data_IF_764241984112
#
_entry.id   IF_764241984112
#
_cell.length_a   1.000
_cell.length_b   1.000
_cell.length_c   1.000
_cell.angle_alpha   90.00
_cell.angle_beta   90.00
_cell.angle_gamma   90.00
#
_symmetry.space_group_name_H-M   'P 1'
#
loop_
_entity.id
_entity.type
_entity.pdbx_description
1 polymer ?
#
# COMPACT_ATOMS: atom_id res chain seq x y z
N UNK A 1 36.31 40.27 7.28
CA UNK A 1 36.04 38.59 7.37
C UNK A 1 35.18 38.30 6.06
N UNK A 2 35.59 37.39 5.48
CA UNK A 2 34.46 36.51 4.75
C UNK A 2 34.21 35.37 5.04
N UNK A 3 32.49 35.30 5.62
CA UNK A 3 32.30 34.35 5.67
C UNK A 3 31.73 33.13 5.26
N UNK A 4 32.02 31.65 5.20
CA UNK A 4 31.71 31.08 3.99
C UNK A 4 30.87 30.32 4.40
N UNK A 5 29.84 30.04 4.01
CA UNK A 5 28.58 29.29 4.21
C UNK A 5 28.55 28.39 3.33
N UNK A 6 28.14 27.03 3.39
CA UNK A 6 27.88 26.26 2.68
C UNK A 6 26.43 25.83 2.86
N UNK A 7 25.99 25.81 1.78
CA UNK A 7 24.33 25.47 1.52
C UNK A 7 24.37 24.27 0.21
N UNK A 8 23.00 23.54 0.77
CA UNK A 8 22.70 22.17 -0.21
C UNK A 8 21.84 22.36 -1.06
N UNK A 9 21.61 22.32 -1.83
CA UNK A 9 20.25 21.79 -2.69
C UNK A 9 19.12 20.46 -1.80
N UNK A 10 18.35 20.86 -1.61
CA UNK A 10 17.18 19.80 -1.22
C UNK A 10 16.72 18.52 -2.17
N UNK A 11 16.52 17.01 -2.42
CA UNK A 11 15.47 17.04 -3.17
C UNK A 11 14.08 17.92 -3.47
N UNK A 12 13.35 17.96 -4.39
CA UNK A 12 11.90 17.41 -4.35
C UNK A 12 11.11 17.13 -3.64
N UNK A 13 9.47 18.03 -2.88
CA UNK A 13 9.09 17.44 -1.79
C UNK A 13 8.20 16.20 -2.26
N UNK A 14 7.93 15.12 -1.39
CA UNK A 14 7.45 14.29 -1.53
C UNK A 14 6.11 15.28 -1.92
N UNK A 15 4.89 14.69 -2.76
CA UNK A 15 3.19 15.00 -3.03
C UNK A 15 3.01 14.96 -1.84
N UNK A 16 2.27 15.32 -1.78
CA UNK A 16 0.70 15.50 -1.00
C UNK A 16 -0.31 14.89 -1.51
N UNK A 17 -1.75 15.18 -1.20
CA UNK A 17 -2.83 14.51 -2.40
C UNK A 17 -3.25 15.90 -3.18
N UNK A 18 -3.43 16.94 -2.48
CA UNK A 18 -3.66 18.26 -3.02
C UNK A 18 -2.46 18.68 -3.91
N UNK A 19 -1.41 18.37 -3.63
CA UNK A 19 -0.28 18.51 -5.10
C UNK A 19 -0.32 17.75 -5.61
N UNK A 20 -0.43 16.27 -5.65
CA UNK A 20 -0.90 15.47 -6.57
C UNK A 20 -1.99 15.43 -7.40
N UNK A 21 -2.75 16.07 -7.09
CA UNK A 21 -4.28 16.47 -7.82
C UNK A 21 -4.10 17.65 -8.88
N UNK A 22 -2.91 18.57 -7.99
CA UNK A 22 -2.31 19.54 -9.25
C UNK A 22 -1.41 19.34 -10.57
N UNK A 23 -0.80 18.35 -10.12
CA UNK A 23 0.25 17.76 -11.12
C UNK A 23 -0.66 16.87 -11.97
N UNK A 24 -1.81 16.36 -11.57
CA UNK A 24 -2.60 15.20 -12.42
C UNK A 24 -3.02 16.47 -13.40
N UNK A 25 -3.71 17.47 -12.61
CA UNK A 25 -4.60 18.30 -13.47
C UNK A 25 -3.51 19.49 -14.76
N UNK A 26 -2.43 19.68 -14.25
CA UNK A 26 -1.47 20.08 -15.16
C UNK A 26 -0.74 19.52 -16.44
N UNK A 27 -1.03 17.78 -15.68
CA UNK A 27 -0.57 16.78 -16.95
C UNK A 27 -1.58 16.53 -17.43
N UNK A 28 -2.82 16.74 -17.51
CA UNK A 28 -3.99 16.50 -18.33
C UNK A 28 -4.29 14.92 -18.03
N UNK A 29 -4.03 14.40 -16.77
CA UNK A 29 -4.13 12.87 -16.34
C UNK A 29 -5.29 13.18 -15.50
N UNK A 30 -6.48 12.17 -15.95
CA UNK A 30 -7.59 12.42 -15.15
C UNK A 30 -8.58 13.73 -15.58
N UNK A 31 -9.44 13.58 -14.50
CA UNK A 31 -10.81 14.58 -14.69
C UNK A 31 -11.04 15.02 -13.19
N UNK A 32 -11.85 15.75 -12.85
CA UNK A 32 -12.11 16.56 -11.29
C UNK A 32 -12.87 15.39 -10.58
N UNK A 33 -13.52 14.39 -11.49
CA UNK A 33 -14.37 13.40 -11.17
C UNK A 33 -13.63 12.37 -10.52
N UNK A 34 -12.51 12.25 -11.59
CA UNK A 34 -11.45 11.07 -10.74
C UNK A 34 -10.56 11.12 -9.93
N UNK A 35 -9.72 12.21 -9.73
CA UNK A 35 -9.07 12.38 -8.87
C UNK A 35 -8.73 11.62 -7.75
N UNK A 36 -10.07 12.19 -6.60
CA UNK A 36 -10.34 11.05 -5.52
C UNK A 36 -10.22 9.82 -5.69
N UNK A 37 -10.78 9.21 -6.37
CA UNK A 37 -10.82 7.90 -6.67
C UNK A 37 -9.81 7.06 -7.21
N UNK A 38 -8.80 8.40 -8.11
CA UNK A 38 -7.62 7.46 -8.25
C UNK A 38 -6.70 7.81 -7.12
N UNK A 39 -6.58 8.63 -6.13
CA UNK A 39 -6.02 8.73 -5.08
C UNK A 39 -6.12 7.32 -3.74
N UNK A 40 -7.41 7.07 -3.81
CA UNK A 40 -7.98 6.60 -2.63
C UNK A 40 -7.52 5.22 -3.35
N UNK A 41 -7.78 4.73 -4.51
CA UNK A 41 -7.24 3.15 -5.04
C UNK A 41 -5.82 3.02 -5.14
N UNK A 42 -4.88 3.86 -5.17
CA UNK A 42 -3.17 3.91 -5.31
C UNK A 42 -3.25 3.67 -3.46
N UNK A 43 -3.82 4.22 -2.38
CA UNK A 43 -3.40 3.48 -1.24
C UNK A 43 -4.34 2.86 -0.49
N UNK A 44 -5.55 1.99 -1.17
CA UNK A 44 -6.14 0.90 -0.58
C UNK A 44 -5.23 -0.47 -1.17
N UNK A 45 -4.71 -0.30 -2.15
CA UNK A 45 -4.19 -1.25 -3.05
C UNK A 45 -2.79 -1.30 -2.39
N UNK A 46 -2.16 0.00 -1.49
CA UNK A 46 -0.97 -0.31 -0.67
C UNK A 46 0.08 -0.17 -1.88
N UNK A 47 0.29 0.59 -2.96
CA UNK A 47 1.16 0.97 -3.96
C UNK A 47 1.65 2.54 -3.43
N UNK A 48 0.99 3.13 -2.75
CA UNK A 48 1.80 4.36 -1.90
C UNK A 48 0.63 4.12 -0.18
N UNK A 49 2.12 4.76 0.30
CA UNK A 49 1.48 5.10 1.89
C UNK A 49 1.55 6.84 2.03
N UNK A 50 0.27 6.90 3.13
CA UNK A 50 0.57 8.47 3.35
C UNK A 50 0.82 8.40 4.79
N UNK A 51 2.20 9.05 5.10
CA UNK A 51 2.80 9.77 6.40
C UNK A 51 2.77 11.01 6.48
N UNK A 52 2.53 11.71 7.96
CA UNK A 52 2.65 13.44 7.51
C UNK A 52 2.31 13.64 6.62
N UNK A 53 0.86 13.65 5.58
CA UNK A 53 0.62 14.36 4.70
C UNK A 53 1.16 13.80 3.57
N UNK A 54 2.40 13.09 3.58
CA UNK A 54 3.13 12.94 1.98
C UNK A 54 2.61 11.67 1.97
N UNK A 55 2.70 11.38 0.55
CA UNK A 55 2.43 9.75 -0.18
C UNK A 55 4.03 9.75 -0.27
N UNK A 56 4.21 8.31 -0.24
CA UNK A 56 5.63 7.76 -0.29
C UNK A 56 5.27 6.22 -1.41
N UNK A 57 6.17 5.71 -2.39
CA UNK A 57 5.71 4.62 -3.03
C UNK A 57 6.24 3.37 -1.52
N UNK A 58 5.78 2.47 -1.91
CA UNK A 58 5.86 0.81 -1.32
C UNK A 58 6.32 0.26 -1.87
N UNK A 59 7.59 -0.57 -1.25
CA UNK A 59 8.23 -2.06 -2.17
C UNK A 59 7.35 -2.21 -3.24
N UNK A 60 6.00 -2.98 -2.61
CA UNK A 60 5.35 -3.25 -3.52
C UNK A 60 4.67 -2.17 -4.42
N UNK A 61 4.45 -0.86 -4.67
CA UNK A 61 4.18 0.35 -5.93
C UNK A 61 5.38 0.63 -6.29
N UNK A 62 6.36 0.27 -6.09
CA UNK A 62 8.04 0.24 -6.74
C UNK A 62 7.69 -1.30 -8.21
N UNK A 63 7.87 -2.57 -7.63
CA UNK A 63 7.55 -3.54 -7.90
C UNK A 63 6.55 -3.47 -9.10
N UNK A 64 5.18 -3.12 -8.64
CA UNK A 64 4.50 -3.35 -9.65
C UNK A 64 4.41 -2.11 -10.79
N UNK A 65 4.92 -0.64 -10.42
CA UNK A 65 5.43 -0.04 -11.42
C UNK A 65 6.29 -0.13 -12.36
N UNK A 66 7.66 -0.45 -11.88
CA UNK A 66 8.63 -1.81 -12.86
C UNK A 66 8.05 -2.52 -13.61
N UNK A 67 7.10 -3.42 -13.11
CA UNK A 67 6.96 -4.28 -14.48
C UNK A 67 5.94 -3.64 -15.07
N UNK A 68 4.91 -2.74 -15.01
CA UNK A 68 3.93 -2.41 -15.86
C UNK A 68 4.59 -1.36 -16.69
N UNK A 69 6.15 -0.42 -16.56
CA UNK A 69 6.85 0.22 -17.20
C UNK A 69 7.46 -0.55 -17.88
N UNK A 70 8.11 -1.59 -17.36
CA UNK A 70 8.57 -2.97 -18.32
C UNK A 70 8.25 -3.56 -19.69
N UNK A 71 6.58 -4.05 -19.33
CA UNK A 71 6.10 -4.62 -19.93
C UNK A 71 5.06 -3.84 -20.90
N UNK A 72 4.47 -2.42 -20.40
CA UNK A 72 3.49 -1.63 -20.76
C UNK A 72 4.03 -0.63 -20.99
N UNK A 73 5.09 -0.01 -21.74
CA UNK A 73 5.89 1.32 -21.71
C UNK A 73 4.92 2.53 -22.30
N UNK A 74 4.49 2.33 -23.38
CA UNK A 74 3.81 3.13 -24.22
C UNK A 74 2.52 3.41 -23.32
N UNK A 75 1.72 2.47 -22.71
CA UNK A 75 0.41 2.70 -21.82
C UNK A 75 0.84 3.22 -20.52
N UNK A 76 1.53 2.92 -19.89
CA UNK A 76 2.31 3.23 -18.49
C UNK A 76 2.85 5.39 -18.74
N UNK A 77 2.70 5.84 -19.46
CA UNK A 77 3.24 7.04 -20.29
C UNK A 77 2.13 8.09 -19.34
N UNK A 78 2.35 9.07 -19.02
CA UNK A 78 1.66 10.38 -18.33
C UNK A 78 1.21 10.83 -19.69
N UNK A 79 1.97 11.07 -21.46
CA UNK A 79 1.39 11.83 -22.13
C UNK A 79 0.63 10.61 -23.52
N UNK A 80 0.90 9.54 -22.72
CA UNK A 80 -0.66 8.06 -23.26
C UNK A 80 -2.02 8.80 -22.71
N UNK A 81 -1.62 9.02 -21.28
CA UNK A 81 -3.08 8.99 -20.35
C UNK A 81 -3.73 10.16 -20.95
N UNK A 82 -2.90 11.58 -21.01
CA UNK A 82 -3.33 12.74 -21.37
C UNK A 82 -3.83 12.55 -22.52
N UNK A 83 -3.31 11.93 -23.46
CA UNK A 83 -3.65 11.80 -25.25
C UNK A 83 -5.10 11.07 -25.09
N UNK A 84 -4.95 9.81 -24.62
CA UNK A 84 -6.56 9.42 -24.27
C UNK A 84 -7.96 10.44 -23.83
N UNK A 85 -7.29 10.94 -22.57
CA UNK A 85 -7.98 11.82 -22.38
C UNK A 85 -8.59 13.13 -23.05
N UNK A 86 -7.84 13.54 -24.09
CA UNK A 86 -8.38 14.08 -25.09
C UNK A 86 -9.09 13.75 -26.27
N UNK A 87 -8.86 12.49 -26.28
CA UNK A 87 -9.37 11.89 -27.26
C UNK A 87 -11.35 11.19 -26.89
N UNK A 88 -11.46 11.09 -25.61
CA UNK A 88 -12.22 10.93 -25.40
C UNK A 88 -13.29 12.45 -25.07
N UNK A 89 -13.02 13.56 -24.66
CA UNK A 89 -13.42 14.29 -25.05
C UNK A 89 -13.74 15.07 -26.03
N UNK A 90 -12.93 14.36 -27.50
CA UNK A 90 -13.57 14.65 -28.81
C UNK A 90 -14.37 13.50 -29.42
N UNK A 91 -14.69 12.56 -28.45
CA UNK A 91 -16.17 11.17 -28.36
C UNK A 91 -16.94 12.43 -27.76
N UNK A 92 -17.13 13.08 -26.59
CA UNK A 92 -17.97 13.33 -26.22
C UNK A 92 -18.40 14.65 -26.86
N UNK A 93 -18.06 15.46 -27.74
CA UNK A 93 -18.03 16.29 -28.36
C UNK A 93 -18.28 16.38 -29.48
N UNK A 94 -18.41 14.62 -30.02
CA UNK A 94 -19.10 14.29 -31.52
C UNK A 94 -17.93 14.44 -32.32
N UNK A 95 -16.82 14.91 -32.69
CA UNK A 95 -16.05 14.86 -33.23
C UNK A 95 -15.21 13.95 -33.32
N UNK A 96 -15.24 12.66 -32.43
CA UNK A 96 -14.36 10.97 -32.81
C UNK A 96 -15.57 9.98 -32.83
N UNK A 97 -15.13 8.73 -33.08
CA UNK A 97 -15.92 7.83 -33.04
C UNK A 97 -15.53 6.61 -31.86
N UNK A 98 -16.55 6.68 -30.62
CA UNK A 98 -15.49 5.97 -29.88
C UNK A 98 -15.20 4.22 -30.09
N UNK A 99 -15.59 3.71 -31.34
CA UNK A 99 -15.21 2.92 -31.64
C UNK A 99 -13.30 2.64 -32.73
N UNK A 100 -13.18 4.13 -33.00
CA UNK A 100 -12.10 3.98 -33.66
C UNK A 100 -10.86 4.46 -32.71
N UNK A 101 -11.28 5.09 -31.37
CA UNK A 101 -10.81 4.89 -30.67
C UNK A 101 -9.96 3.95 -29.34
N UNK A 102 -10.81 2.67 -29.30
CA UNK A 102 -10.99 1.73 -28.89
C UNK A 102 -9.79 0.83 -30.03
N UNK A 103 -10.24 0.77 -31.23
CA UNK A 103 -9.85 -0.20 -32.61
C UNK A 103 -8.26 0.15 -32.24
N UNK A 104 -7.91 1.64 -32.73
CA UNK A 104 -6.62 2.13 -32.30
C UNK A 104 -5.52 1.21 -30.83
N UNK A 105 -6.02 1.66 -29.84
CA UNK A 105 -5.73 1.18 -28.61
C UNK A 105 -5.57 0.12 -28.54
N UNK A 106 -6.28 -0.79 -29.08
CA UNK A 106 -6.90 -2.51 -28.73
C UNK A 106 -5.52 -3.20 -29.47
N UNK A 107 -5.32 -2.49 -30.34
CA UNK A 107 -4.61 -2.97 -31.26
C UNK A 107 -2.77 -3.23 -30.69
N UNK A 108 -2.39 -2.49 -30.71
CA UNK A 108 -1.58 -2.57 -29.74
C UNK A 108 -0.75 -3.12 -28.54
N UNK A 109 -1.75 -2.92 -27.76
CA UNK A 109 -2.28 -3.13 -26.43
C UNK A 109 -2.39 -4.70 -26.22
N UNK A 110 -2.94 -5.17 -27.30
CA UNK A 110 -3.60 -6.43 -27.48
C UNK A 110 -2.15 -7.32 -27.51
N UNK A 111 -1.52 -6.89 -28.20
CA UNK A 111 -0.37 -7.48 -28.59
C UNK A 111 1.07 -7.54 -27.63
N UNK A 112 0.99 -6.21 -26.48
CA UNK A 112 1.93 -6.07 -25.59
C UNK A 112 1.48 -7.21 -24.47
N UNK A 113 0.18 -7.27 -24.08
CA UNK A 113 -0.87 -8.29 -23.47
C UNK A 113 0.01 -9.53 -23.70
N UNK A 114 -0.12 -10.14 -25.17
CA UNK A 114 0.08 -11.41 -25.48
C UNK A 114 1.82 -11.73 -24.72
N UNK A 115 2.70 -10.49 -25.20
CA UNK A 115 3.70 -10.57 -25.29
C UNK A 115 4.60 -10.72 -23.53
N UNK A 116 3.12 -10.15 -22.71
CA UNK A 116 3.20 -10.08 -21.59
C UNK A 116 3.03 -11.09 -20.68
N UNK A 117 2.38 -12.14 -21.39
CA UNK A 117 1.49 -13.33 -20.68
C UNK A 117 2.45 -14.18 -21.39
N UNK A 118 3.35 -14.25 -21.93
CA UNK A 118 4.32 -15.38 -22.43
C UNK A 118 5.33 -15.14 -21.81
N UNK A 119 6.14 -13.68 -21.46
CA UNK A 119 6.99 -13.69 -21.04
C UNK A 119 7.32 -14.30 -19.02
N UNK A 120 5.81 -13.64 -18.87
CA UNK A 120 5.72 -13.91 -17.30
C UNK A 120 5.20 -15.37 -17.23
N UNK A 121 4.89 -16.23 -18.30
CA UNK A 121 3.87 -17.77 -17.76
C UNK A 121 4.93 -18.78 -16.82
N UNK A 122 6.08 -18.65 -16.11
CA UNK A 122 6.74 -18.89 -15.30
C UNK A 122 7.53 -18.22 -14.35
N UNK A 123 7.29 -16.44 -14.35
CA UNK A 123 7.97 -15.69 -13.11
C UNK A 123 7.32 -15.41 -12.48
N UNK A 124 7.62 -16.01 -11.19
CA UNK A 124 7.15 -15.03 -9.86
C UNK A 124 7.33 -14.01 -9.29
N UNK A 125 6.59 -12.71 -9.08
CA UNK A 125 7.38 -11.61 -9.01
C UNK A 125 7.40 -11.78 -7.17
N UNK A 126 8.65 -11.03 -6.59
CA UNK A 126 8.88 -11.38 -5.63
C UNK A 126 8.79 -9.65 -4.96
N UNK A 127 8.00 -8.95 -4.05
CA UNK A 127 8.37 -8.44 -3.28
C UNK A 127 8.99 -8.31 -2.35
N UNK A 128 10.03 -7.50 -2.17
CA UNK A 128 11.06 -8.04 -1.17
C UNK A 128 10.52 -7.53 0.22
N UNK A 129 11.09 -8.67 0.70
CA UNK A 129 10.17 -8.66 2.41
C UNK A 129 11.06 -7.69 2.88
N UNK A 130 10.27 -6.93 4.11
CA UNK A 130 10.69 -5.93 4.93
C UNK A 130 10.92 -6.58 6.20
N UNK A 131 12.32 -6.24 6.61
CA UNK A 131 12.77 -7.06 7.30
C UNK A 131 12.65 -6.49 8.42
N UNK A 132 12.09 -6.90 9.67
CA UNK A 132 11.68 -6.32 11.04
C UNK A 132 12.62 -6.90 11.93
N UNK A 133 13.10 -5.80 12.84
CA UNK A 133 14.09 -5.93 14.05
C UNK A 133 13.99 -6.47 15.19
N UNK A 134 12.33 -7.65 14.63
CA UNK A 134 12.62 -9.11 15.82
C UNK A 134 12.82 -9.94 15.31
N UNK A 135 13.82 -10.97 15.91
CA UNK A 135 14.54 -11.77 15.76
C UNK A 135 13.41 -13.21 15.88
N UNK A 136 13.77 -14.28 15.34
CA UNK A 136 13.21 -15.39 15.25
C UNK A 136 13.93 -16.32 16.80
N UNK A 137 13.08 -16.99 17.26
CA UNK A 137 13.41 -17.03 18.65
C UNK A 137 13.83 -19.07 18.80
N UNK A 138 13.53 -19.56 17.25
CA UNK A 138 14.29 -20.58 16.97
C UNK A 138 15.56 -20.45 16.52
N UNK A 139 16.03 -19.57 15.24
CA UNK A 139 17.30 -19.35 14.82
C UNK A 139 18.16 -18.40 14.94
N UNK A 140 17.59 -17.13 15.76
CA UNK A 140 18.01 -15.90 15.64
C UNK A 140 17.89 -15.14 14.52
N UNK A 141 18.06 -15.55 13.23
CA UNK A 141 17.68 -14.63 12.07
C UNK A 141 16.65 -13.39 12.47
N UNK A 142 16.88 -12.49 11.65
CA UNK A 142 15.17 -10.96 11.85
C UNK A 142 14.45 -11.50 10.88
N UNK A 143 13.55 -11.65 11.36
CA UNK A 143 12.07 -11.88 10.71
C UNK A 143 11.74 -10.57 9.40
N UNK A 144 11.12 -10.93 8.92
CA UNK A 144 10.34 -10.59 7.50
C UNK A 144 8.51 -10.48 7.81
N UNK A 145 8.33 -9.25 7.68
CA UNK A 145 6.92 -9.15 7.19
C UNK A 145 6.27 -9.97 5.69
N UNK A 146 5.64 -10.51 6.12
CA UNK A 146 4.79 -11.11 5.11
C UNK A 146 3.33 -10.90 5.00
N UNK A 147 2.83 -10.96 3.84
CA UNK A 147 1.41 -10.74 3.79
C UNK A 147 0.65 -12.15 3.30
N UNK A 148 -0.62 -11.81 3.82
CA UNK A 148 -1.56 -13.45 3.70
C UNK A 148 -2.87 -12.88 3.94
N UNK A 149 -4.07 -13.49 3.30
CA UNK A 149 -5.21 -13.48 2.84
C UNK A 149 -5.73 -12.85 4.68
N UNK A 150 -4.97 -12.97 5.97
CA UNK A 150 -5.65 -12.68 6.91
C UNK A 150 -5.14 -11.67 7.57
N UNK A 151 -3.95 -10.90 7.17
CA UNK A 151 -3.40 -10.11 7.36
C UNK A 151 -1.98 -10.49 7.11
N UNK A 152 -0.92 -8.53 7.51
CA UNK A 152 0.54 -8.99 7.97
C UNK A 152 0.82 -9.91 9.06
N UNK A 153 1.95 -10.79 8.92
CA UNK A 153 2.46 -11.35 10.28
C UNK A 153 3.81 -11.69 9.65
N UNK A 154 4.83 -11.88 10.93
CA UNK A 154 6.46 -11.87 11.35
C UNK A 154 6.82 -13.65 10.83
N UNK A 155 7.70 -13.68 9.66
CA UNK A 155 7.93 -15.07 9.02
C UNK A 155 9.65 -14.97 9.41
N UNK A 156 10.13 -16.15 9.39
CA UNK A 156 11.40 -16.72 9.45
C UNK A 156 11.71 -16.47 7.80
N UNK A 157 12.91 -16.07 7.46
CA UNK A 157 13.24 -15.97 6.26
C UNK A 157 14.12 -17.45 5.88
N UNK A 158 14.27 -18.18 6.90
CA UNK A 158 14.59 -19.60 7.09
C UNK A 158 14.00 -20.73 6.25
N UNK A 159 12.86 -19.96 5.58
CA UNK A 159 12.02 -21.29 5.21
C UNK A 159 12.42 -21.94 3.88
N UNK A 160 11.99 -23.38 3.94
CA UNK A 160 11.39 -24.35 4.60
C UNK A 160 12.35 -24.90 5.61
N UNK A 161 13.24 -24.28 6.15
CA UNK A 161 13.97 -25.22 7.54
C UNK A 161 14.10 -24.47 8.61
N UNK A 162 13.10 -23.18 8.81
CA UNK A 162 12.49 -22.84 9.90
C UNK A 162 11.65 -22.31 9.71
N UNK A 163 10.19 -22.66 10.51
CA UNK A 163 8.89 -22.65 10.17
C UNK A 163 8.17 -21.60 10.74
N UNK A 164 9.12 -20.46 11.95
CA UNK A 164 8.17 -19.97 12.62
C UNK A 164 7.58 -18.71 12.26
N UNK A 165 6.73 -18.37 12.67
CA UNK A 165 5.82 -17.21 12.53
C UNK A 165 5.27 -16.27 13.60
N UNK A 166 4.70 -15.35 13.68
CA UNK A 166 4.27 -14.49 14.39
C UNK A 166 3.40 -13.63 14.18
N UNK A 167 2.44 -13.56 14.88
CA UNK A 167 1.15 -12.45 14.41
C UNK A 167 1.93 -10.65 14.77
N UNK A 168 1.68 -9.86 13.83
CA UNK A 168 2.21 -8.44 14.18
C UNK A 168 0.85 -8.14 15.27
N UNK A 169 0.84 -8.35 16.64
CA UNK A 169 -0.27 -7.39 17.04
C UNK A 169 0.09 -6.31 18.02
N UNK A 170 -0.58 -5.20 17.77
CA UNK A 170 -1.12 -3.86 18.20
C UNK A 170 -1.39 -4.37 19.98
N UNK A 171 -0.21 -3.44 19.94
CA UNK A 171 -0.83 -3.59 22.29
C UNK A 171 -1.37 -2.06 22.57
N UNK A 172 -2.69 -2.37 22.96
CA UNK A 172 -3.64 -1.02 22.91
C UNK A 172 -2.78 -0.41 24.35
N UNK A 173 -3.24 1.18 24.46
CA UNK A 173 -2.93 1.70 25.83
C UNK A 173 -3.51 0.82 27.17
N UNK A 174 -4.70 0.77 27.35
CA UNK A 174 -5.08 0.60 28.35
C UNK A 174 -4.59 -1.36 28.73
N UNK A 175 -4.53 -1.43 30.18
CA UNK A 175 -4.39 -3.18 30.62
C UNK A 175 -6.03 -3.95 30.79
N UNK A 176 -5.69 -5.19 30.61
CA UNK A 176 -6.65 -6.24 30.67
C UNK A 176 -7.17 -6.04 32.25
N UNK A 177 -8.53 -5.52 32.75
CA UNK A 177 -9.18 -5.92 34.03
C UNK A 177 -9.07 -6.64 34.60
N UNK A 178 -9.26 -8.17 34.40
CA UNK A 178 -8.94 -9.50 34.90
C UNK A 178 -8.03 -9.78 35.30
N UNK A 179 -6.84 -9.81 34.60
CA UNK A 179 -5.37 -9.77 34.92
C UNK A 179 -4.41 -8.66 34.97
N UNK A 180 -4.35 -7.58 34.38
CA UNK A 180 -3.78 -6.35 34.36
C UNK A 180 -2.32 -6.48 32.88
N UNK A 181 -2.16 -7.78 32.24
CA UNK A 181 -1.38 -7.90 31.43
C UNK A 181 -2.09 -6.89 30.15
N UNK A 182 -1.36 -7.08 28.93
CA UNK A 182 -1.71 -5.95 27.57
C UNK A 182 -2.55 -6.22 27.11
N UNK A 183 -2.91 -5.76 26.49
CA UNK A 183 -4.76 -6.33 25.35
C UNK A 183 -4.16 -5.95 24.30
N UNK A 184 -4.35 -6.77 22.85
CA UNK A 184 -4.54 -6.83 21.97
C UNK A 184 -5.33 -6.46 20.68
N UNK A 185 -5.19 -5.78 19.74
CA UNK A 185 -6.12 -5.61 18.67
C UNK A 185 -5.74 -6.65 17.61
N UNK A 186 -6.65 -7.66 17.69
CA UNK A 186 -6.96 -8.74 16.54
C UNK A 186 -8.44 -8.59 15.76
N UNK A 187 -7.72 -9.68 14.83
CA UNK A 187 -8.37 -9.59 13.68
C UNK A 187 -10.01 -10.70 13.72
N UNK A 188 -11.11 -10.66 13.93
CA UNK A 188 -11.86 -12.22 13.15
C UNK A 188 -12.13 -12.20 12.38
N UNK A 189 -12.71 -13.90 12.33
CA UNK A 189 -12.71 -14.44 11.14
C UNK A 189 -13.30 -13.42 9.49
N UNK A 190 -14.45 -12.54 10.08
CA UNK A 190 -15.24 -11.82 9.53
C UNK A 190 -14.76 -10.69 9.17
N UNK A 191 -13.20 -10.42 9.46
CA UNK A 191 -12.21 -9.20 9.27
C UNK A 191 -12.47 -7.77 10.09
N UNK A 192 -13.18 -8.14 11.38
CA UNK A 192 -13.81 -7.27 12.64
C UNK A 192 -12.79 -6.86 13.07
N UNK A 193 -12.29 -5.61 13.66
CA UNK A 193 -11.44 -5.42 15.22
C UNK A 193 -12.04 -6.19 16.07
N UNK A 194 -11.22 -6.65 17.15
CA UNK A 194 -11.70 -6.89 18.50
C UNK A 194 -10.14 -6.93 19.13
N UNK A 195 -10.48 -6.44 20.82
CA UNK A 195 -9.49 -6.77 21.27
C UNK A 195 -9.26 -7.65 22.47
N UNK A 196 -8.20 -8.24 22.87
CA UNK A 196 -8.26 -9.44 23.95
C UNK A 196 -6.85 -9.37 24.53
N UNK A 197 -7.26 -9.90 25.83
CA UNK A 197 -5.83 -10.26 26.34
C UNK A 197 -4.79 -10.68 25.80
N UNK A 198 -3.51 -10.67 26.17
CA UNK A 198 -2.13 -11.01 25.45
C UNK A 198 -2.40 -12.39 25.89
N UNK A 199 -2.62 -12.87 27.10
CA UNK A 199 -2.65 -14.58 27.64
C UNK A 199 -3.90 -15.09 27.06
N UNK A 200 -4.58 -15.05 26.29
CA UNK A 200 -5.62 -15.50 25.23
C UNK A 200 -6.91 -16.44 26.18
N UNK A 201 -6.70 -17.46 26.16
CA UNK A 201 -7.52 -18.50 26.48
C UNK A 201 -7.39 -18.64 27.98
N UNK A 202 -6.37 -18.54 28.83
CA UNK A 202 -6.11 -18.52 30.14
C UNK A 202 -6.57 -17.43 30.83
N UNK A 203 -6.68 -16.47 30.40
CA UNK A 203 -7.65 -15.23 31.05
C UNK A 203 -9.17 -14.47 30.79
N UNK A 204 -9.41 -15.37 29.44
CA UNK A 204 -10.57 -15.32 28.59
C UNK A 204 -11.13 -13.73 28.28
N UNK A 205 -10.31 -12.66 28.76
CA UNK A 205 -10.74 -11.44 28.28
C UNK A 205 -11.22 -10.94 26.75
N UNK A 206 -12.02 -10.18 26.70
CA UNK A 206 -12.71 -10.00 25.16
C UNK A 206 -13.34 -8.74 25.16
N UNK A 207 -13.09 -7.63 24.38
CA UNK A 207 -14.37 -6.52 24.50
C UNK A 207 -14.32 -6.20 22.30
N UNK A 208 -15.06 -5.47 22.37
CA UNK A 208 -15.34 -5.06 20.62
C UNK A 208 -15.25 -3.45 20.86
N UNK A 209 -15.31 -2.90 22.11
CA UNK A 209 -14.81 -1.66 22.13
C UNK A 209 -13.03 -1.40 22.08
N UNK A 210 -12.80 -0.09 22.04
CA UNK A 210 -11.59 0.40 22.08
C UNK A 210 -11.29 0.65 23.59
N UNK A 211 -10.00 -0.17 23.79
CA UNK A 211 -9.75 0.01 25.59
C UNK A 211 -8.61 1.03 25.17
N UNK A 212 -8.91 1.66 26.35
CA UNK A 212 -8.48 3.46 26.87
C UNK A 212 -7.47 3.00 28.15
N UNK A 213 -6.62 3.86 28.38
CA UNK A 213 -5.99 4.17 29.70
C UNK A 213 -6.68 4.81 30.65
N UNK A 214 -7.88 5.37 30.38
CA UNK A 214 -8.34 6.23 31.32
C UNK A 214 -9.49 5.69 31.97
N UNK A 215 -9.72 5.70 33.37
CA UNK A 215 -10.69 5.27 34.16
C UNK A 215 -11.60 6.09 34.19
N UNK A 216 -13.07 5.30 34.62
CA UNK A 216 -14.23 5.98 34.47
C UNK A 216 -14.47 7.09 35.22
N UNK A 217 -14.77 8.39 35.18
CA UNK A 217 -15.06 9.13 36.21
C UNK A 217 -16.07 9.52 36.64
N UNK A 218 -16.93 8.12 36.65
CA UNK A 218 -17.71 7.98 37.37
C UNK A 218 -18.08 7.18 38.49
N UNK A 219 -16.84 5.56 38.48
CA UNK A 219 -17.30 4.88 38.91
C UNK A 219 -15.37 4.27 39.38
N UNK A 220 -14.25 4.75 38.74
CA UNK A 220 -13.14 4.24 38.64
C UNK A 220 -12.46 3.56 37.64
#
# INVERSE_FOLDING_TARGET
GFDKQQHFTQPPARYTEASLVRAMEEKGVGRPSTYAAIIATIQDREYVVKTDKKLSPTKLGEVVNGLMMDRFPNIISVEFTADMEKQLDQVEAGQRRWKNVLEEFYTDFHQEMLDAEEALKDTRLKVPDEVSEEKCEICGRNLVVKTSRFGKFLACPGYPECKFTKAITEKMPGRCPKCGSAILKRKSKRGYAYYACERGAACGFMTWDVPTDQDCPVCG
#
